data_IF_431975972788
#
_entry.id   IF_431975972788
#
_cell.length_a   1.000
_cell.length_b   1.000
_cell.length_c   1.000
_cell.angle_alpha   90.00
_cell.angle_beta   90.00
_cell.angle_gamma   90.00
#
_symmetry.space_group_name_H-M   'P 1'
#
loop_
_entity.id
_entity.type
_entity.pdbx_description
1 polymer ?
#
# COMPACT_ATOMS: atom_id res chain seq x y z
N UNK A 1 37.35 57.34 -5.17
CA UNK A 1 37.20 55.60 -4.36
C UNK A 1 36.03 54.97 -4.04
N UNK A 2 35.23 56.29 -3.46
CA UNK A 2 33.71 55.30 -3.13
C UNK A 2 32.82 55.36 -4.62
N UNK A 3 32.68 55.79 -5.34
CA UNK A 3 31.63 55.64 -6.07
C UNK A 3 32.16 53.67 -6.70
N UNK A 4 33.00 53.64 -7.27
CA UNK A 4 33.70 52.49 -7.99
C UNK A 4 33.53 51.24 -6.79
N UNK A 5 33.62 51.34 -5.90
CA UNK A 5 32.80 50.33 -4.81
C UNK A 5 31.34 49.97 -4.37
N UNK A 6 30.31 51.20 -4.94
CA UNK A 6 29.02 51.45 -5.18
C UNK A 6 28.98 50.74 -6.42
N UNK A 7 29.27 50.71 -7.06
CA UNK A 7 28.89 50.58 -8.67
C UNK A 7 29.22 48.88 -8.37
N UNK A 8 29.91 48.52 -7.68
CA UNK A 8 30.75 46.73 -7.67
C UNK A 8 29.34 46.22 -6.98
N UNK A 9 29.19 46.79 -5.76
CA UNK A 9 28.15 46.22 -4.96
C UNK A 9 26.99 46.31 -5.44
N UNK A 10 26.22 46.88 -6.14
CA UNK A 10 25.11 47.07 -6.85
C UNK A 10 25.24 45.95 -8.21
N UNK A 11 26.56 45.92 -9.07
CA UNK A 11 26.34 44.41 -9.47
C UNK A 11 26.79 43.29 -9.06
N UNK A 12 27.06 43.11 -8.11
CA UNK A 12 26.89 41.98 -7.26
C UNK A 12 25.52 41.55 -6.86
N UNK A 13 25.05 42.86 -6.19
CA UNK A 13 23.25 42.27 -5.78
C UNK A 13 22.58 42.31 -6.89
N UNK A 14 22.73 42.61 -8.33
CA UNK A 14 22.06 42.41 -9.77
C UNK A 14 22.23 40.84 -9.73
N UNK A 15 23.61 40.69 -9.88
CA UNK A 15 23.75 39.36 -10.08
C UNK A 15 23.05 37.82 -8.90
N UNK A 16 23.21 38.77 -7.48
CA UNK A 16 22.59 37.69 -6.78
C UNK A 16 20.62 37.98 -7.04
N UNK A 17 20.28 38.70 -7.14
CA UNK A 17 18.80 38.94 -7.63
C UNK A 17 18.69 37.87 -8.90
N UNK A 18 19.32 37.67 -9.88
CA UNK A 18 19.57 36.47 -10.67
C UNK A 18 19.77 35.38 -10.25
N UNK A 19 20.40 35.26 -9.38
CA UNK A 19 20.56 33.38 -8.95
C UNK A 19 19.05 33.34 -8.99
N UNK A 20 18.80 32.23 -9.66
CA UNK A 20 17.46 31.34 -9.64
C UNK A 20 17.45 30.74 -7.78
N UNK A 21 16.84 30.89 -6.69
CA UNK A 21 16.82 30.22 -5.60
C UNK A 21 16.43 29.01 -5.87
N UNK A 22 17.66 28.50 -5.66
CA UNK A 22 17.21 26.35 -5.92
C UNK A 22 16.27 26.60 -4.30
N UNK A 23 14.63 26.99 -4.55
CA UNK A 23 13.91 26.39 -3.68
C UNK A 23 14.35 24.90 -2.97
N UNK A 24 15.31 24.35 -2.34
CA UNK A 24 15.27 23.42 -1.26
C UNK A 24 13.45 23.02 -1.63
N UNK A 25 13.66 21.81 -2.34
CA UNK A 25 12.16 20.81 -2.38
C UNK A 25 11.56 20.77 -1.00
N UNK A 26 10.72 21.14 -0.32
CA UNK A 26 10.18 20.68 1.07
C UNK A 26 10.39 19.73 0.91
N UNK A 27 10.94 19.08 2.42
CA UNK A 27 10.95 17.45 2.40
C UNK A 27 10.08 17.15 2.39
N UNK A 28 9.50 16.28 1.58
CA UNK A 28 7.82 15.16 1.51
C UNK A 28 8.33 14.49 3.00
N UNK A 29 6.68 14.78 3.70
CA UNK A 29 6.64 13.85 4.54
C UNK A 29 7.04 12.64 4.81
N UNK A 30 8.09 11.95 5.49
CA UNK A 30 8.51 10.34 5.51
C UNK A 30 7.25 9.37 6.25
N UNK A 31 7.09 8.90 5.17
CA UNK A 31 5.50 8.01 5.50
C UNK A 31 6.22 7.03 6.58
N UNK A 32 5.37 6.57 7.15
CA UNK A 32 5.31 5.86 8.79
C UNK A 32 4.16 4.90 8.99
N UNK A 33 4.54 3.43 8.86
CA UNK A 33 3.31 2.60 8.68
C UNK A 33 3.32 1.65 10.06
N UNK A 34 2.55 1.78 10.22
CA UNK A 34 2.49 0.97 11.40
C UNK A 34 0.56 -0.05 11.84
N UNK A 35 1.04 -1.34 11.22
CA UNK A 35 -0.37 -2.10 10.88
C UNK A 35 -0.95 -2.34 12.61
N UNK A 36 -2.53 -2.17 12.46
CA UNK A 36 -3.53 -2.66 13.70
C UNK A 36 -3.37 -3.89 13.71
N UNK A 37 -3.46 -4.49 14.94
CA UNK A 37 -3.35 -6.48 15.05
C UNK A 37 -4.80 -5.89 15.40
N UNK A 38 -5.52 -7.21 14.95
CA UNK A 38 -6.84 -7.91 15.45
C UNK A 38 -6.54 -8.73 16.68
N UNK A 39 -7.48 -9.14 16.98
CA UNK A 39 -7.64 -10.64 17.86
C UNK A 39 -6.57 -11.89 17.27
N UNK A 40 -5.42 -12.40 17.81
CA UNK A 40 -5.33 -13.98 16.69
C UNK A 40 -5.90 -14.96 16.05
N UNK A 41 -5.85 -15.30 15.51
CA UNK A 41 -6.49 -16.30 14.31
C UNK A 41 -6.66 -18.00 14.88
N UNK A 42 -6.90 -18.42 14.40
CA UNK A 42 -6.77 -19.70 14.40
C UNK A 42 -5.73 -20.43 14.09
N UNK A 43 -5.39 -21.64 14.18
CA UNK A 43 -4.09 -22.48 13.67
C UNK A 43 -3.26 -22.54 12.71
N UNK A 44 -4.23 -22.38 11.48
CA UNK A 44 -4.38 -22.07 10.09
C UNK A 44 -4.90 -21.18 9.72
N UNK A 45 -4.24 -20.36 8.72
CA UNK A 45 -4.91 -19.61 8.09
C UNK A 45 -5.41 -20.19 6.55
N UNK A 46 -5.62 -20.68 5.80
CA UNK A 46 -6.15 -21.67 4.93
C UNK A 46 -4.97 -22.52 4.83
N UNK A 47 -6.15 -23.52 4.33
CA UNK A 47 -5.63 -25.12 3.90
C UNK A 47 -5.76 -25.42 2.62
N UNK A 48 -5.60 -26.02 1.32
CA UNK A 48 -6.14 -26.11 -0.14
C UNK A 48 -5.97 -28.02 -0.08
N UNK A 49 -6.97 -28.50 -1.01
CA UNK A 49 -6.59 -30.08 -1.46
C UNK A 49 -6.73 -30.09 -2.69
N UNK A 50 -5.81 -30.62 -3.39
CA UNK A 50 -6.26 -30.56 -4.88
C UNK A 50 -5.94 -29.61 -5.63
N UNK A 51 -5.93 -28.23 -5.10
CA UNK A 51 -6.56 -27.10 -5.46
C UNK A 51 -5.78 -26.78 -6.97
N UNK A 52 -6.66 -27.12 -8.38
CA UNK A 52 -7.00 -26.25 -9.50
C UNK A 52 -7.08 -24.97 -9.93
N UNK A 53 -6.25 -23.63 -9.79
CA UNK A 53 -6.75 -22.18 -10.49
C UNK A 53 -6.59 -22.57 -11.88
N UNK A 54 -7.44 -21.34 -12.01
CA UNK A 54 -7.73 -20.73 -13.65
C UNK A 54 -8.87 -20.36 -13.51
N UNK A 55 -9.59 -19.74 -15.03
CA UNK A 55 -10.61 -19.71 -15.56
C UNK A 55 -10.76 -20.59 -16.55
N UNK A 56 -11.41 -20.19 -17.63
CA UNK A 56 -11.48 -21.14 -18.63
C UNK A 56 -10.36 -22.48 -18.61
N UNK A 57 -9.36 -22.61 -18.05
CA UNK A 57 -8.46 -23.50 -18.27
C UNK A 57 -7.10 -23.09 -16.95
N UNK A 58 -6.90 -24.31 -16.81
CA UNK A 58 -6.01 -24.95 -15.63
C UNK A 58 -4.88 -23.95 -15.84
N UNK A 59 -4.11 -22.98 -14.86
CA UNK A 59 -3.38 -22.69 -14.77
C UNK A 59 -2.49 -22.86 -13.90
N UNK A 60 -2.54 -24.06 -13.17
CA UNK A 60 -1.77 -24.55 -12.35
C UNK A 60 -2.07 -26.61 -12.36
N UNK A 61 -0.78 -27.25 -11.76
CA UNK A 61 -1.10 -28.35 -11.29
C UNK A 61 -2.25 -28.53 -10.24
N UNK A 62 -2.59 -29.66 -9.68
CA UNK A 62 -3.32 -29.80 -8.09
C UNK A 62 -2.08 -29.58 -7.39
N UNK A 63 -2.68 -28.69 -6.58
CA UNK A 63 -1.86 -27.79 -5.02
C UNK A 63 -2.51 -28.13 -4.02
N UNK A 64 -1.92 -28.70 -3.04
CA UNK A 64 -2.24 -28.80 -1.56
C UNK A 64 -1.05 -28.20 -0.95
N UNK A 65 -1.73 -27.41 -0.28
CA UNK A 65 -0.98 -26.21 0.69
C UNK A 65 -1.30 -25.69 2.04
N UNK A 66 -0.91 -25.51 2.85
CA UNK A 66 -1.70 -24.64 3.99
C UNK A 66 -0.56 -23.43 4.57
N UNK A 67 -1.26 -22.83 5.27
CA UNK A 67 -0.40 -21.29 5.92
C UNK A 67 -0.93 -21.61 7.62
N UNK A 68 -0.14 -21.53 8.24
CA UNK A 68 -0.22 -21.65 9.72
C UNK A 68 -0.29 -20.19 10.01
N UNK A 69 -0.74 -19.99 11.27
CA UNK A 69 -0.66 -18.82 11.82
C UNK A 69 0.68 -18.16 12.17
N UNK A 70 0.86 -16.90 12.16
CA UNK A 70 2.57 -16.10 12.36
C UNK A 70 3.48 -16.64 10.72
N UNK A 71 2.91 -17.33 9.98
CA UNK A 71 3.92 -17.35 9.07
C UNK A 71 3.94 -16.13 7.61
N UNK A 72 5.21 -16.25 7.11
CA UNK A 72 5.46 -15.02 5.91
C UNK A 72 5.52 -15.69 4.77
N UNK A 73 4.57 -15.36 4.24
CA UNK A 73 5.16 -16.65 2.94
C UNK A 73 5.34 -15.55 1.49
N UNK A 74 6.09 -15.76 0.85
CA UNK A 74 6.06 -14.75 -0.44
C UNK A 74 5.79 -16.18 -1.60
N UNK A 75 4.97 -15.63 -2.62
CA UNK A 75 4.37 -15.92 -3.84
C UNK A 75 5.82 -15.53 -4.77
N UNK A 76 6.45 -15.96 -5.29
CA UNK A 76 7.60 -15.43 -6.01
C UNK A 76 7.70 -16.03 -7.67
N UNK A 77 7.57 -15.46 -9.03
CA UNK A 77 7.21 -15.93 -10.24
C UNK A 77 7.35 -15.02 -10.94
N UNK A 78 7.20 -15.13 -12.20
CA UNK A 78 7.18 -14.61 -13.77
C UNK A 78 5.60 -13.76 -13.64
N UNK A 79 5.14 -12.72 -14.07
CA UNK A 79 4.02 -12.19 -14.34
C UNK A 79 3.41 -12.76 -15.16
N UNK A 80 1.85 -13.36 -14.85
CA UNK A 80 1.15 -13.50 -15.65
C UNK A 80 0.94 -15.13 -15.02
N UNK A 81 1.56 -16.19 -14.45
CA UNK A 81 2.14 -17.34 -14.00
C UNK A 81 0.64 -17.73 -13.21
N UNK A 82 -0.24 -16.80 -12.78
CA UNK A 82 -1.84 -17.29 -11.89
C UNK A 82 -1.15 -16.39 -10.29
N UNK A 83 -0.37 -15.91 -10.06
CA UNK A 83 0.03 -15.52 -8.35
C UNK A 83 -1.49 -14.84 -8.13
N UNK A 84 -1.57 -13.83 -8.24
CA UNK A 84 -3.12 -13.26 -8.59
C UNK A 84 -4.51 -14.37 -8.22
N UNK A 85 -4.30 -14.97 -9.27
CA UNK A 85 -5.55 -15.88 -9.38
C UNK A 85 -5.26 -17.22 -8.29
N UNK A 86 -4.12 -17.39 -8.14
CA UNK A 86 -3.92 -18.26 -6.52
C UNK A 86 -4.50 -17.55 -5.14
N UNK A 87 -4.19 -16.32 -5.12
CA UNK A 87 -4.49 -15.24 -3.87
C UNK A 87 -5.79 -15.11 -4.31
N UNK A 88 -6.15 -14.79 -5.48
CA UNK A 88 -8.04 -14.49 -4.69
C UNK A 88 -8.74 -15.89 -5.24
N UNK A 89 -8.50 -16.99 -5.63
CA UNK A 89 -9.28 -18.49 -5.33
C UNK A 89 -8.90 -19.23 -3.67
N UNK A 90 -8.00 -18.64 -3.26
CA UNK A 90 -7.46 -18.94 -1.38
C UNK A 90 -8.64 -18.46 -1.31
N UNK A 91 -9.24 -16.72 -1.06
CA UNK A 91 -9.84 -15.94 0.01
C UNK A 91 -11.11 -16.48 -0.99
N UNK A 92 -11.15 -16.99 -1.41
CA UNK A 92 -12.57 -17.42 -2.29
C UNK A 92 -13.31 -16.16 -3.07
N UNK A 93 -12.56 -15.20 -4.12
CA UNK A 93 -12.92 -14.00 -4.93
C UNK A 93 -13.13 -14.86 -6.17
N UNK A 94 -12.55 -16.33 -6.61
CA UNK A 94 -12.48 -16.61 -7.88
C UNK A 94 -12.80 -18.13 -7.70
N UNK A 95 -13.71 -18.81 -8.19
CA UNK A 95 -14.17 -20.03 -8.04
C UNK A 95 -12.55 -21.05 -8.67
N UNK A 96 -12.34 -22.10 -7.76
CA UNK A 96 -11.40 -23.20 -8.00
C UNK A 96 -11.66 -23.65 -9.90
N UNK A 97 -11.42 -24.24 -10.47
CA UNK A 97 -11.73 -25.01 -11.43
C UNK A 97 -11.92 -26.85 -10.80
N UNK A 98 -10.92 -27.42 -9.59
CA UNK A 98 -11.61 -28.72 -9.04
C UNK A 98 -10.39 -28.09 -7.59
N UNK A 99 -10.28 -29.11 -6.87
CA UNK A 99 -10.32 -29.22 -5.40
C UNK A 99 -11.11 -28.15 -4.59
N UNK A 100 -10.41 -27.72 -3.22
CA UNK A 100 -11.16 -26.86 -2.50
C UNK A 100 -9.85 -26.25 -1.49
N UNK A 101 -10.80 -24.70 -0.83
CA UNK A 101 -10.21 -24.33 -0.10
C UNK A 101 -10.49 -24.05 1.31
N UNK A 102 -9.87 -24.12 2.37
CA UNK A 102 -10.71 -24.44 3.48
C UNK A 102 -9.69 -23.54 4.04
N UNK A 103 -10.89 -22.04 4.63
CA UNK A 103 -10.37 -21.07 5.52
C UNK A 103 -9.91 -21.51 6.64
N UNK A 104 -9.64 -20.60 8.14
CA UNK A 104 -9.20 -20.84 9.18
C UNK A 104 -10.58 -20.35 10.02
N UNK A 105 -10.30 -20.35 11.38
CA UNK A 105 -11.19 -19.90 12.01
C UNK A 105 -10.65 -18.27 12.48
N UNK A 106 -11.28 -16.87 12.42
CA UNK A 106 -11.80 -15.90 13.45
C UNK A 106 -10.24 -15.06 12.24
N UNK A 107 -10.35 -15.29 11.23
CA UNK A 107 -9.41 -14.43 9.82
C UNK A 107 -10.35 -13.24 9.98
N UNK A 108 -9.15 -11.95 10.04
CA UNK A 108 -9.88 -10.57 9.76
C UNK A 108 -8.41 -9.99 8.70
N UNK A 109 -8.76 -10.74 7.20
CA UNK A 109 -7.80 -10.35 6.21
C UNK A 109 -7.99 -8.47 6.39
N UNK A 110 -6.49 -8.27 5.93
CA UNK A 110 -6.37 -7.16 4.94
C UNK A 110 -5.65 -7.10 3.70
N UNK A 111 -6.55 -6.67 2.75
CA UNK A 111 -6.55 -7.02 1.53
C UNK A 111 -5.29 -6.07 0.83
N UNK A 112 -4.85 -5.96 0.21
CA UNK A 112 -3.88 -5.15 -0.74
C UNK A 112 -4.03 -5.71 -2.76
N UNK A 113 -4.89 -4.73 -3.14
CA UNK A 113 -5.18 -5.28 -4.51
C UNK A 113 -3.61 -4.41 -5.21
N UNK A 114 -3.46 -5.02 -6.30
CA UNK A 114 -2.16 -4.78 -7.05
C UNK A 114 -3.04 -3.37 -7.78
N UNK A 115 -4.02 -3.22 -8.10
CA UNK A 115 -4.45 -2.46 -9.13
C UNK A 115 -6.01 -1.77 -8.54
N UNK A 116 -5.74 -1.01 -8.37
CA UNK A 116 -8.00 -0.61 -7.85
C UNK A 116 -7.76 0.80 -8.98
N UNK A 117 -8.82 0.47 -10.09
CA UNK A 117 -9.24 1.72 -10.84
C UNK A 117 -10.21 2.52 -9.76
N UNK A 118 -10.06 3.87 -9.44
CA UNK A 118 -10.69 4.54 -9.11
C UNK A 118 -11.51 5.38 -10.19
N UNK A 119 -13.21 5.53 -10.35
CA UNK A 119 -13.81 6.24 -11.30
C UNK A 119 -14.67 6.90 -11.00
N UNK A 120 -14.62 7.25 -9.63
CA UNK A 120 -15.69 8.16 -8.73
C UNK A 120 -14.76 9.45 -8.50
N UNK A 121 -15.82 10.31 -8.34
CA UNK A 121 -15.03 11.73 -7.89
C UNK A 121 -15.49 11.95 -6.28
N UNK A 122 -14.26 11.25 -5.85
CA UNK A 122 -14.49 10.90 -4.37
C UNK A 122 -13.15 11.63 -3.89
N UNK A 123 -12.93 12.09 -2.77
CA UNK A 123 -11.57 12.57 -2.27
C UNK A 123 -11.34 11.92 -1.60
N UNK A 124 -9.44 12.20 -1.16
CA UNK A 124 -8.93 10.61 -0.36
C UNK A 124 -9.53 11.41 1.16
N UNK A 125 -9.96 12.25 1.51
CA UNK A 125 -10.84 12.32 2.52
C UNK A 125 -12.11 11.14 2.88
N UNK A 126 -12.92 11.26 2.26
CA UNK A 126 -14.08 10.32 1.52
C UNK A 126 -13.82 8.82 1.80
N UNK A 127 -12.43 8.89 0.79
CA UNK A 127 -12.36 7.43 0.15
C UNK A 127 -11.62 6.23 2.06
N UNK A 128 -11.50 7.38 2.51
CA UNK A 128 -10.83 6.93 3.75
C UNK A 128 -12.05 6.78 5.13
N UNK A 129 -12.62 7.82 5.25
CA UNK A 129 -14.70 8.35 5.69
C UNK A 129 -15.13 6.78 5.77
N UNK A 130 -14.96 6.77 4.55
CA UNK A 130 -16.38 5.72 3.84
C UNK A 130 -16.11 4.05 4.92
N UNK A 131 -15.06 3.83 5.24
CA UNK A 131 -14.32 2.69 5.76
C UNK A 131 -13.88 2.93 7.21
N UNK A 132 -13.83 4.21 7.48
CA UNK A 132 -13.53 4.76 9.27
C UNK A 132 -14.59 5.86 9.66
N UNK A 133 -15.68 6.01 9.06
CA UNK A 133 -16.87 6.82 9.77
C UNK A 133 -16.80 7.32 10.72
N UNK A 134 -16.19 6.22 11.95
CA UNK A 134 -16.14 7.13 13.60
C UNK A 134 -14.90 8.08 13.56
N UNK A 135 -14.14 7.82 12.67
CA UNK A 135 -12.87 8.89 12.65
C UNK A 135 -13.45 10.31 12.45
N UNK A 136 -12.67 11.54 13.11
CA UNK A 136 -13.16 12.87 13.27
C UNK A 136 -11.93 13.64 11.71
N UNK A 137 -12.34 14.18 11.33
CA UNK A 137 -11.47 15.24 9.89
C UNK A 137 -9.95 15.19 10.57
N UNK A 138 -9.60 15.52 11.64
CA UNK A 138 -8.13 15.73 12.22
C UNK A 138 -7.63 13.89 11.75
N UNK A 139 -8.22 12.81 12.67
CA UNK A 139 -7.97 11.73 12.25
C UNK A 139 -7.83 11.29 10.95
N UNK A 140 -8.54 11.38 10.19
CA UNK A 140 -8.63 11.25 8.64
C UNK A 140 -7.29 11.32 7.94
N UNK A 141 -7.38 13.06 8.16
CA UNK A 141 -6.02 13.79 7.43
C UNK A 141 -4.59 13.11 8.23
N UNK A 142 -4.69 12.88 9.28
CA UNK A 142 -3.36 12.58 10.12
C UNK A 142 -3.41 11.18 9.78
N UNK A 143 -3.98 10.13 9.31
CA UNK A 143 -3.59 8.87 8.85
C UNK A 143 -3.25 8.95 7.14
N UNK A 144 -3.40 9.68 6.70
CA UNK A 144 -3.08 10.49 5.10
C UNK A 144 -1.99 10.82 4.98
N UNK A 145 -1.37 11.70 6.06
CA UNK A 145 -0.72 12.20 6.29
C UNK A 145 1.03 11.42 6.63
N UNK A 146 0.57 10.92 7.77
CA UNK A 146 1.30 9.21 8.36
C UNK A 146 1.49 8.34 7.08
N UNK A 147 0.73 8.19 5.83
CA UNK A 147 1.08 7.88 4.74
C UNK A 147 2.22 8.43 3.74
N UNK A 148 2.63 9.85 4.10
CA UNK A 148 3.62 10.67 3.34
C UNK A 148 2.95 11.59 1.94
N UNK A 149 1.43 11.57 2.25
CA UNK A 149 0.71 12.44 1.75
C UNK A 149 0.60 13.98 2.27
N UNK A 150 0.63 14.76 1.08
CA UNK A 150 0.83 16.23 1.46
C UNK A 150 -0.50 16.51 1.34
N UNK A 151 -0.23 17.88 1.99
CA UNK A 151 -2.16 18.35 2.23
C UNK A 151 -3.24 18.58 1.01
N UNK A 152 -2.04 18.99 -0.17
CA UNK A 152 -2.65 18.95 -1.80
C UNK A 152 -3.30 17.22 -2.19
N UNK A 153 -2.52 16.80 -1.59
CA UNK A 153 -2.82 15.09 -2.30
C UNK A 153 -4.13 14.69 -1.40
N UNK A 154 -4.14 15.46 0.20
CA UNK A 154 -5.31 14.77 1.02
C UNK A 154 -6.80 15.58 0.17
N UNK A 155 -6.37 16.07 -0.14
CA UNK A 155 -7.96 17.27 -0.61
C UNK A 155 -7.97 17.30 -2.01
N UNK A 156 -7.43 16.17 -2.76
CA UNK A 156 -7.64 16.03 -4.45
C UNK A 156 -8.77 14.57 -4.02
N UNK A 157 -9.07 14.40 -5.62
CA UNK A 157 -9.76 13.43 -6.25
C UNK A 157 -8.57 12.16 -5.78
N UNK A 158 -9.01 11.06 -5.49
CA UNK A 158 -8.03 9.59 -5.53
C UNK A 158 -7.89 9.25 -6.80
N UNK A 159 -8.62 9.50 -8.47
CA UNK A 159 -8.35 9.44 -9.07
C UNK A 159 -7.30 10.44 -9.73
N UNK A 160 -7.56 11.91 -10.08
CA UNK A 160 -5.97 12.56 -9.99
C UNK A 160 -4.71 12.52 -9.66
N UNK A 161 -4.90 11.23 -9.04
CA UNK A 161 -3.53 11.05 -7.90
C UNK A 161 -2.54 10.57 -8.88
N UNK A 162 -1.11 10.08 -8.39
CA UNK A 162 -0.17 9.62 -9.37
C UNK A 162 -0.14 8.14 -8.54
N UNK A 163 -0.10 6.86 -9.35
CA UNK A 163 -0.23 5.44 -8.83
C UNK A 163 0.25 5.55 -7.90
N UNK A 164 1.41 5.63 -7.45
CA UNK A 164 2.09 5.80 -5.96
C UNK A 164 1.63 6.52 -4.96
N UNK A 165 0.79 7.79 -5.17
CA UNK A 165 -0.24 8.38 -4.16
C UNK A 165 -1.40 7.45 -4.06
N UNK A 166 -2.35 6.78 -4.69
CA UNK A 166 -3.03 5.95 -4.68
C UNK A 166 -2.62 4.77 -3.98
N UNK A 167 -1.67 4.21 -4.33
CA UNK A 167 -1.09 3.15 -3.70
C UNK A 167 -0.88 3.44 -2.19
N UNK A 168 -0.51 4.74 -1.83
CA UNK A 168 -0.54 5.34 -0.33
C UNK A 168 -1.93 5.82 -0.27
N UNK A 169 -3.13 5.86 -0.20
CA UNK A 169 -4.48 5.78 0.26
C UNK A 169 -4.74 4.26 0.04
N UNK A 170 -4.43 3.59 -0.78
CA UNK A 170 -4.96 2.21 -0.25
C UNK A 170 -4.13 1.49 1.02
N UNK A 171 -2.60 1.80 1.20
CA UNK A 171 -1.61 1.39 2.81
C UNK A 171 -2.62 1.96 3.78
N UNK A 172 -3.08 3.25 3.51
CA UNK A 172 -3.92 4.06 4.83
C UNK A 172 -5.09 3.58 5.41
N UNK A 173 -5.27 2.69 3.83
CA UNK A 173 -7.08 1.61 4.63
C UNK A 173 -6.44 0.80 5.26
N UNK A 174 -5.54 0.24 4.65
CA UNK A 174 -4.62 -1.34 5.11
C UNK A 174 -4.21 -1.13 6.69
N UNK A 175 -3.54 0.14 7.02
CA UNK A 175 -3.14 0.11 8.16
C UNK A 175 -3.72 0.23 9.28
N UNK A 176 -5.14 1.09 8.99
CA UNK A 176 -6.23 1.26 9.97
C UNK A 176 -6.90 0.70 10.14
N UNK A 177 -7.30 -0.69 9.57
CA UNK A 177 -7.80 -1.89 9.51
C UNK A 177 -6.86 -2.62 10.85
N UNK A 178 -8.14 -3.22 11.74
CA UNK A 178 -7.49 -4.71 12.44
C UNK A 178 -7.47 -5.72 11.93
N UNK A 179 -6.05 -5.98 11.85
CA UNK A 179 -6.58 -7.37 10.86
C UNK A 179 -5.24 -8.74 11.38
N UNK A 180 -5.03 -9.35 11.13
CA UNK A 180 -4.49 -10.82 11.61
C UNK A 180 -3.76 -11.35 10.90
N UNK A 181 -4.25 -11.48 9.52
CA UNK A 181 -3.82 -11.82 7.90
C UNK A 181 -3.18 -10.80 6.90
N UNK A 182 -2.70 -10.31 6.74
CA UNK A 182 -1.98 -8.95 4.92
C UNK A 182 -1.80 -10.35 3.96
N UNK A 183 -2.80 -9.61 3.12
CA UNK A 183 -2.61 -10.45 1.36
C UNK A 183 -1.91 -9.24 1.05
N UNK A 184 -0.90 -9.38 0.31
CA UNK A 184 -0.31 -8.29 -0.51
C UNK A 184 -0.13 -8.85 -1.68
N UNK A 185 -0.49 -8.53 -2.72
CA UNK A 185 -0.67 -8.38 -4.54
C UNK A 185 0.31 -7.03 -4.65
N UNK A 186 1.76 -7.61 -4.86
CA UNK A 186 2.73 -6.56 -5.08
C UNK A 186 2.84 -5.19 -4.84
N UNK A 187 2.81 -4.93 -3.26
CA UNK A 187 2.68 -3.94 -2.87
C UNK A 187 3.49 -2.52 -3.45
N UNK A 188 4.86 -3.65 -3.65
CA UNK A 188 5.68 -1.89 -3.56
C UNK A 188 5.77 -1.17 -4.78
N UNK A 189 4.87 -2.07 -6.18
CA UNK A 189 4.73 -1.03 -7.13
C UNK A 189 4.32 0.49 -6.96
N UNK A 190 4.33 0.96 -8.02
CA UNK A 190 4.76 2.56 -7.97
C UNK A 190 4.91 3.54 -6.46
N UNK A 191 5.37 2.63 -5.45
CA UNK A 191 5.68 3.15 -4.32
C UNK A 191 7.00 4.33 -4.59
N UNK A 192 7.48 4.61 -4.28
CA UNK A 192 8.93 5.65 -3.58
C UNK A 192 9.63 5.16 -2.63
N UNK A 193 10.91 5.54 -2.88
CA UNK A 193 11.90 4.63 -2.20
C UNK A 193 11.46 4.33 -0.45
N UNK A 194 11.23 6.01 -0.38
CA UNK A 194 10.80 5.90 1.66
C UNK A 194 9.79 4.84 1.73
N UNK A 195 9.00 4.82 0.96
CA UNK A 195 7.80 4.24 1.37
C UNK A 195 7.69 2.57 1.42
N UNK A 196 8.69 2.42 0.09
CA UNK A 196 9.15 0.68 0.31
C UNK A 196 9.59 0.77 1.17
N UNK A 197 10.76 0.79 2.09
CA UNK A 197 11.83 0.83 3.26
C UNK A 197 11.10 0.78 4.40
N UNK A 198 9.90 2.01 4.75
CA UNK A 198 8.76 1.82 5.57
C UNK A 198 7.67 0.67 5.62
N UNK A 199 7.37 -0.02 4.31
CA UNK A 199 6.85 -0.90 4.57
C UNK A 199 7.29 -1.91 4.61
N UNK A 200 8.29 -2.52 4.26
CA UNK A 200 9.50 -3.26 4.42
C UNK A 200 9.97 -3.87 6.25
N UNK A 201 10.36 -2.57 6.88
CA UNK A 201 9.91 -2.32 8.25
C UNK A 201 8.59 -2.43 8.80
N UNK A 202 7.68 -1.99 8.71
CA UNK A 202 6.55 -2.14 9.20
C UNK A 202 5.72 -3.74 8.89
N UNK A 203 6.22 -4.33 7.51
CA UNK A 203 5.99 -5.83 7.42
C UNK A 203 6.63 -6.73 8.21
N UNK A 204 7.90 -6.75 8.77
CA UNK A 204 8.90 -7.33 9.82
C UNK A 204 8.26 -7.15 10.83
N UNK A 205 8.15 -5.49 11.44
CA UNK A 205 7.90 -6.18 13.05
C UNK A 205 6.04 -6.05 13.17
N UNK A 206 5.01 -6.51 12.22
CA UNK A 206 3.78 -7.31 12.22
C UNK A 206 3.83 -8.92 12.29
N UNK A 207 3.34 -8.93 13.99
CA UNK A 207 3.24 -10.26 14.29
C UNK A 207 1.82 -11.24 13.43
N UNK A 208 1.22 -10.41 12.55
CA UNK A 208 0.04 -11.60 12.03
C UNK A 208 0.68 -12.45 11.03
N UNK A 209 0.09 -13.14 10.27
CA UNK A 209 0.63 -13.61 8.82
C UNK A 209 0.45 -12.75 7.90
N UNK A 210 1.26 -13.31 6.80
CA UNK A 210 1.17 -12.27 5.46
C UNK A 210 1.50 -13.87 4.30
N UNK A 211 0.89 -12.92 3.35
CA UNK A 211 1.23 -13.76 2.41
C UNK A 211 0.82 -13.10 0.95
N UNK A 212 2.42 -12.74 0.75
CA UNK A 212 3.53 -11.28 0.08
C UNK A 212 3.09 -12.22 -1.94
N UNK A 213 2.76 -12.02 -2.57
CA UNK A 213 3.49 -11.93 -4.25
C UNK A 213 3.81 -10.50 -4.63
N UNK A 214 5.35 -10.98 -4.74
CA UNK A 214 6.34 -10.51 -5.60
C UNK A 214 6.75 -11.04 -7.68
#
# INVERSE_FOLDING_TARGET
ARVATRNMAMSRQKKLDKMDVIELAKEKPKPEFNFKEARASGRYIFQTEDLVIGYDKPLSRPLTLSMERGQKIALVGANGIGKTTLLKSIIGEIPPISGKTTLGDYLYPGYFEQEKKYTDNVTCIDEIWKEFPSYTQYEVRSALAKCGLTTKHIESMVKVLSGGEQAKVRLCKLINNETNVLLLDEPTNHLDVDAKEELKRALKAYKGSILLIC
#
